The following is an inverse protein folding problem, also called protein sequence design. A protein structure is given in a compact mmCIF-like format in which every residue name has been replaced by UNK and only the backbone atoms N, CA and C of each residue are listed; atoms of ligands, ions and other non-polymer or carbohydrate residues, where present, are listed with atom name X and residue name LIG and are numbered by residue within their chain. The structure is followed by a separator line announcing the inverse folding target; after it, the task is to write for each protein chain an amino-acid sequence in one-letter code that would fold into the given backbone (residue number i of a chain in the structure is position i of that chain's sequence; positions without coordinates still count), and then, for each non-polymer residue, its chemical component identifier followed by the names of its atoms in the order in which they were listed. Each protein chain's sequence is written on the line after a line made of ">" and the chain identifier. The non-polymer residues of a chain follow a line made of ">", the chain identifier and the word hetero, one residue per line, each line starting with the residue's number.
data_IF_488677983435
#
_entry.id   IF_488677983435
#
_cell.length_a   1.000
_cell.length_b   1.000
_cell.length_c   1.000
_cell.angle_alpha   90.00
_cell.angle_beta   90.00
_cell.angle_gamma   90.00
#
_symmetry.space_group_name_H-M   'P 1'
#
loop_
_entity.id
_entity.type
_entity.pdbx_description
1 polymer ?
#
# COMPACT_ATOMS: atom_id res chain seq x y z
N UNK A 1 0.39 -30.10 -35.17
CA UNK A 1 -0.29 -29.47 -34.80
C UNK A 1 -0.19 -29.54 -32.80
N UNK A 2 1.25 -28.85 -32.18
CA UNK A 2 1.00 -29.14 -30.31
C UNK A 2 1.01 -27.99 -30.12
N UNK A 3 0.01 -27.76 -29.14
CA UNK A 3 -0.53 -26.95 -28.40
C UNK A 3 0.57 -26.75 -27.34
N UNK A 4 1.51 -26.07 -26.89
CA UNK A 4 2.11 -25.84 -25.41
C UNK A 4 0.96 -25.28 -24.51
N UNK A 5 0.80 -25.81 -23.41
CA UNK A 5 0.43 -25.08 -22.04
C UNK A 5 1.44 -25.18 -21.39
N UNK A 6 2.62 -23.99 -21.39
CA UNK A 6 3.13 -23.56 -20.47
C UNK A 6 2.46 -22.34 -20.07
N UNK A 7 1.43 -22.57 -18.88
CA UNK A 7 1.23 -21.47 -18.24
C UNK A 7 2.40 -21.42 -16.25
N UNK A 8 2.68 -20.27 -16.63
CA UNK A 8 4.03 -19.74 -16.16
C UNK A 8 3.86 -20.22 -14.91
N UNK A 9 4.81 -20.89 -14.08
CA UNK A 9 5.57 -20.95 -13.01
C UNK A 9 5.75 -19.79 -12.00
N UNK A 10 5.23 -19.42 -11.50
CA UNK A 10 5.69 -18.19 -10.23
C UNK A 10 7.00 -18.99 -9.68
N UNK A 11 7.83 -18.42 -9.98
CA UNK A 11 9.14 -18.60 -9.38
C UNK A 11 8.88 -17.69 -8.17
N UNK A 12 8.73 -18.80 -6.69
CA UNK A 12 8.59 -18.14 -5.49
C UNK A 12 10.06 -18.03 -4.79
N UNK A 13 10.47 -16.64 -5.69
CA UNK A 13 11.92 -16.27 -5.41
C UNK A 13 11.76 -15.13 -4.07
N UNK A 14 12.76 -15.58 -3.27
CA UNK A 14 12.49 -14.60 -1.80
C UNK A 14 13.09 -12.86 -2.50
N UNK A 15 11.97 -12.25 -3.07
CA UNK A 15 12.37 -10.86 -3.17
C UNK A 15 12.74 -9.91 -2.21
N UNK A 16 12.32 -10.02 -0.75
CA UNK A 16 12.73 -9.03 0.28
C UNK A 16 14.20 -9.35 0.51
N UNK A 17 14.51 -10.53 0.22
CA UNK A 17 16.14 -10.83 0.49
C UNK A 17 16.98 -10.52 -0.54
N UNK A 18 16.83 -9.99 -1.79
CA UNK A 18 17.28 -9.41 -2.81
C UNK A 18 17.13 -7.47 -2.66
N UNK A 19 17.04 -7.02 -1.71
CA UNK A 19 16.17 -5.51 -1.25
C UNK A 19 15.47 -4.81 -1.52
N UNK A 20 14.48 -5.34 -1.48
CA UNK A 20 13.24 -4.23 -1.23
C UNK A 20 13.81 -2.54 -0.43
N UNK A 21 14.24 -1.59 -1.14
CA UNK A 21 14.88 -0.84 -0.42
C UNK A 21 14.66 -0.19 0.88
N UNK A 22 13.61 0.00 1.46
CA UNK A 22 13.33 0.24 3.02
C UNK A 22 14.41 0.58 3.81
N UNK A 23 14.92 -0.67 3.87
CA UNK A 23 16.33 -0.53 4.91
C UNK A 23 16.89 -1.58 4.89
N UNK A 24 18.40 -1.39 3.72
CA UNK A 24 19.47 -1.62 3.68
C UNK A 24 20.61 -1.45 4.36
N UNK A 25 20.65 -1.73 5.83
CA UNK A 25 21.87 -2.25 6.87
C UNK A 25 21.69 -2.12 7.95
N UNK A 26 21.57 -2.78 9.09
CA UNK A 26 21.39 -3.11 10.38
C UNK A 26 21.99 -1.93 11.79
N UNK A 27 22.65 -1.02 11.35
CA UNK A 27 23.37 -0.13 12.26
C UNK A 27 23.60 1.21 12.18
N UNK A 28 22.63 1.88 11.74
CA UNK A 28 23.43 3.25 12.14
C UNK A 28 21.69 4.47 11.60
N UNK A 29 20.88 3.76 12.42
CA UNK A 29 19.82 5.03 12.74
C UNK A 29 19.49 5.79 14.16
N UNK A 30 19.91 7.13 14.12
CA UNK A 30 19.69 8.07 15.88
C UNK A 30 18.41 7.59 16.33
N UNK A 31 18.32 7.75 17.61
CA UNK A 31 16.93 8.26 18.28
C UNK A 31 15.70 8.97 18.28
N UNK A 32 16.40 9.92 18.03
CA UNK A 32 15.28 11.16 17.12
C UNK A 32 14.61 10.92 16.24
N UNK A 33 14.43 9.85 15.03
CA UNK A 33 13.52 9.97 13.87
C UNK A 33 12.48 10.28 14.11
N UNK A 34 11.75 10.37 15.55
CA UNK A 34 10.76 10.27 15.77
C UNK A 34 8.93 11.30 15.12
N UNK A 35 9.78 12.27 14.71
CA UNK A 35 8.40 13.03 13.99
C UNK A 35 8.74 13.32 12.46
N UNK A 36 7.85 12.41 11.11
CA UNK A 36 8.00 11.93 10.14
C UNK A 36 7.70 13.51 9.92
N UNK A 37 8.29 14.08 9.14
CA UNK A 37 8.25 15.31 8.46
C UNK A 37 6.86 15.67 7.84
N UNK A 38 6.56 14.66 7.23
CA UNK A 38 5.04 14.61 6.91
C UNK A 38 4.01 14.80 7.64
N UNK A 39 3.96 14.29 9.01
CA UNK A 39 2.99 14.28 10.18
C UNK A 39 2.93 15.92 10.28
N UNK A 40 4.36 17.11 10.67
CA UNK A 40 4.33 18.14 10.86
C UNK A 40 3.36 19.28 9.69
N UNK A 41 3.36 18.26 8.40
CA UNK A 41 2.92 19.01 7.15
C UNK A 41 1.26 18.76 7.15
N UNK A 42 1.06 17.61 7.40
CA UNK A 42 -0.21 17.50 7.68
C UNK A 42 -1.03 17.72 8.70
N UNK A 43 -0.38 18.35 9.50
CA UNK A 43 -1.07 18.94 11.11
C UNK A 43 -0.96 20.37 10.69
N UNK A 44 -0.40 20.96 10.17
CA UNK A 44 -0.27 22.86 9.66
C UNK A 44 -1.54 22.46 8.45
N UNK A 45 -1.47 21.92 7.66
CA UNK A 45 -2.99 22.01 6.97
C UNK A 45 -3.99 21.70 7.19
N UNK A 46 -4.31 20.75 8.01
CA UNK A 46 -5.59 20.37 9.05
C UNK A 46 -5.39 21.62 10.00
N UNK A 47 -4.88 22.34 10.63
CA UNK A 47 -4.72 23.51 11.21
C UNK A 47 -5.42 24.57 9.95
N UNK A 48 -4.95 25.15 9.12
CA UNK A 48 -5.10 25.59 7.92
C UNK A 48 -6.51 25.49 7.75
N UNK A 49 -7.16 24.68 7.55
CA UNK A 49 -8.52 24.14 7.48
C UNK A 49 -9.37 24.83 8.22
N UNK A 50 -8.94 24.59 9.52
CA UNK A 50 -10.01 24.48 10.84
C UNK A 50 -9.83 26.21 10.83
N UNK A 51 -9.11 26.78 10.86
CA UNK A 51 -9.06 28.03 11.44
C UNK A 51 -9.58 28.89 9.82
N UNK A 52 -9.98 28.27 9.03
CA UNK A 52 -10.69 28.53 7.60
C UNK A 52 -12.42 28.95 7.63
N UNK A 53 -12.44 28.25 8.71
CA UNK A 53 -14.29 27.88 8.89
C UNK A 53 -14.34 29.15 10.29
N UNK A 54 -14.55 29.72 10.17
CA UNK A 54 -15.22 31.29 11.31
C UNK A 54 -15.08 32.28 10.53
N UNK A 55 -16.28 32.27 10.09
CA UNK A 55 -17.70 33.85 9.81
C UNK A 55 -18.63 33.25 9.44
N UNK A 56 -19.67 33.08 9.76
CA UNK A 56 -21.47 33.28 9.45
C UNK A 56 -21.94 32.59 10.18
N UNK A 57 -23.08 33.21 10.61
CA UNK A 57 -24.18 32.23 11.82
C UNK A 57 -25.22 32.03 11.05
N UNK A 58 -26.16 32.59 11.87
CA UNK A 58 -26.87 32.19 13.24
C UNK A 58 -27.41 31.54 13.89
N UNK A 59 -27.17 30.96 15.20
CA UNK A 59 -28.28 29.69 16.04
C UNK A 59 -29.24 30.38 17.04
N UNK A 60 -30.72 30.12 16.45
CA UNK A 60 -31.69 30.26 17.28
C UNK A 60 -32.16 29.72 18.77
N UNK A 61 -32.35 30.01 19.69
CA UNK A 61 -33.43 29.92 20.53
C UNK A 61 -32.92 28.43 21.14
N UNK A 62 -32.82 28.63 22.22
CA UNK A 62 -33.28 28.18 23.73
C UNK A 62 -34.63 27.09 24.11
N UNK A 63 -34.52 26.53 24.95
CA UNK A 63 -34.92 26.07 25.83
C UNK A 63 -34.07 24.50 26.71
N UNK A 64 -34.78 24.78 27.86
CA UNK A 64 -34.14 23.58 28.28
C UNK A 64 -35.04 22.43 29.25
N UNK A 65 -34.54 21.05 29.24
CA UNK A 65 -35.13 20.48 30.16
C UNK A 65 -34.06 19.59 31.15
N UNK A 66 -33.70 19.65 32.55
CA UNK A 66 -33.56 19.12 33.81
C UNK A 66 -34.78 18.10 33.93
N UNK A 67 -34.67 16.65 34.77
CA UNK A 67 -33.83 16.12 35.44
C UNK A 67 -34.40 15.25 36.03
N UNK A 68 -33.76 13.99 36.99
CA UNK A 68 -34.26 13.18 37.86
C UNK A 68 -35.14 12.10 37.25
N UNK A 69 -34.91 11.10 38.12
CA UNK A 69 -34.17 10.60 39.08
C UNK A 69 -34.42 8.50 39.07
N UNK A 70 -33.91 7.83 39.94
CA UNK A 70 -34.27 6.46 40.61
C UNK A 70 -34.88 5.40 40.21
N UNK A 71 -34.06 4.07 39.97
CA UNK A 71 -34.51 3.42 41.55
C UNK A 71 -34.82 1.82 40.88
N UNK A 72 -33.69 0.85 41.35
CA UNK A 72 -34.00 -0.16 42.07
C UNK A 72 -34.74 -1.64 41.09
N UNK A 73 -33.52 -2.33 41.66
CA UNK A 73 -33.54 -3.80 41.03
C UNK A 73 -34.60 -4.42 42.24
N UNK A 74 -34.85 -5.92 42.18
CA UNK A 74 -34.44 -7.12 42.61
C UNK A 74 -34.15 -8.11 41.82
N UNK A 75 -33.23 -9.12 42.19
CA UNK A 75 -32.72 -10.30 41.83
C UNK A 75 -33.72 -11.37 42.74
N UNK A 76 -34.51 -12.57 41.98
CA UNK A 76 -34.50 -14.10 42.57
C UNK A 76 -33.70 -15.51 41.82
N UNK A 77 -33.22 -15.96 42.18
CA UNK A 77 -32.63 -16.95 42.18
C UNK A 77 -33.59 -18.43 41.92
N UNK A 78 -32.98 -19.68 41.46
CA UNK A 78 -33.12 -20.65 40.67
C UNK A 78 -33.76 -22.20 41.21
N UNK A 79 -34.05 -23.23 40.85
CA UNK A 79 -34.11 -24.56 42.00
C UNK A 79 -33.27 -25.72 40.32
N UNK A 80 -31.70 -26.15 40.84
CA UNK A 80 -31.86 -27.24 41.07
C UNK A 80 -32.23 -28.81 39.70
N UNK A 81 -30.83 -28.84 39.66
CA UNK A 81 -30.35 -30.50 39.63
C UNK A 81 -31.44 -31.45 40.18
N UNK A 82 -30.83 -32.24 38.26
CA UNK A 82 -30.72 -33.91 38.72
C UNK A 82 -29.67 -34.61 37.56
N UNK A 83 -28.94 -35.28 38.43
CA UNK A 83 -27.80 -36.21 38.12
C UNK A 83 -28.85 -37.65 38.10
N UNK A 84 -28.87 -38.36 37.04
CA UNK A 84 -28.57 -39.61 37.20
C UNK A 84 -27.68 -40.73 36.30
N UNK A 85 -26.27 -41.19 36.70
CA UNK A 85 -26.21 -42.00 35.80
C UNK A 85 -26.50 -43.43 36.10
N UNK A 86 -26.11 -44.43 35.32
CA UNK A 86 -26.27 -45.51 35.41
C UNK A 86 -25.66 -46.85 34.38
N UNK A 87 -24.70 -47.93 34.77
CA UNK A 87 -23.79 -48.78 33.55
C UNK A 87 -24.34 -49.21 32.76
N UNK A 88 -23.39 -49.76 31.74
CA UNK A 88 -23.14 -50.61 30.54
C UNK A 88 -23.93 -51.88 31.11
N UNK A 89 -24.14 -53.19 29.71
CA UNK A 89 -22.81 -53.92 29.87
C UNK A 89 -22.94 -53.92 28.42
N UNK A 90 -21.51 -55.10 28.01
CA UNK A 90 -21.15 -55.75 26.80
C UNK A 90 -22.01 -56.72 26.58
N UNK A 91 -22.18 -57.10 25.86
CA UNK A 91 -21.12 -57.74 24.49
C UNK A 91 -21.70 -58.39 23.35
N UNK A 92 -20.95 -58.18 22.35
CA UNK A 92 -21.11 -59.38 21.59
C UNK A 92 -20.69 -59.07 19.90
N UNK A 93 -19.25 -59.49 19.34
CA UNK A 93 -19.33 -58.96 17.75
C UNK A 93 -19.83 -59.90 16.90
N UNK A 94 -20.41 -59.07 16.01
CA UNK A 94 -20.19 -59.43 14.35
C UNK A 94 -19.74 -58.47 13.52
N UNK A 95 -18.41 -59.56 13.06
CA UNK A 95 -17.78 -58.64 12.21
C UNK A 95 -18.55 -58.55 10.74
N UNK A 96 -18.64 -57.48 10.43
CA UNK A 96 -19.46 -56.89 8.99
C UNK A 96 -17.66 -56.29 8.54
N UNK A 97 -17.56 -57.32 7.58
CA UNK A 97 -16.46 -57.10 6.39
C UNK A 97 -16.53 -55.67 5.91
N UNK A 98 -15.82 -54.67 5.97
CA UNK A 98 -15.59 -53.34 5.21
C UNK A 98 -15.19 -53.74 4.09
N UNK A 99 -16.17 -54.01 2.95
CA UNK A 99 -15.95 -53.70 1.58
C UNK A 99 -15.55 -52.22 1.12
N UNK A 100 -14.33 -51.99 1.37
CA UNK A 100 -13.37 -50.52 1.03
C UNK A 100 -14.04 -50.38 -0.29
N UNK A 101 -15.26 -49.77 -0.09
CA UNK A 101 -15.70 -49.25 -1.13
C UNK A 101 -14.42 -47.54 -1.68
N UNK A 102 -14.04 -47.85 -2.90
CA UNK A 102 -13.14 -46.72 -3.06
C UNK A 102 -13.51 -45.44 -2.41
N UNK A 103 -12.95 -44.71 -1.83
CA UNK A 103 -13.12 -43.52 -1.07
C UNK A 103 -12.49 -42.60 -2.67
N UNK A 104 -13.36 -41.70 -2.60
CA UNK A 104 -13.05 -40.75 -4.27
C UNK A 104 -11.81 -40.17 -3.50
N UNK A 105 -10.61 -40.32 -4.10
CA UNK A 105 -9.70 -39.89 -4.24
C UNK A 105 -9.56 -38.17 -4.15
N UNK A 106 -10.30 -37.75 -3.36
CA UNK A 106 -10.51 -36.25 -2.65
C UNK A 106 -8.92 -35.82 -2.47
N UNK A 107 -8.41 -35.38 -3.14
CA UNK A 107 -7.00 -34.34 -2.47
C UNK A 107 -7.23 -33.25 -2.11
N UNK A 108 -6.61 -32.45 -1.40
CA UNK A 108 -6.21 -31.39 -0.65
C UNK A 108 -7.11 -30.22 -1.20
N UNK A 109 -6.72 -30.34 -2.37
CA UNK A 109 -6.81 -29.31 -4.18
C UNK A 109 -8.52 -29.32 -4.33
N UNK A 110 -8.97 -30.47 -3.66
CA UNK A 110 -10.27 -30.62 -4.01
C UNK A 110 -11.09 -29.75 -3.08
N UNK A 111 -10.58 -29.32 -2.05
CA UNK A 111 -11.23 -28.52 -1.14
C UNK A 111 -10.58 -27.30 -0.64
N UNK A 112 -9.65 -26.80 -1.76
CA UNK A 112 -8.47 -25.36 -1.90
C UNK A 112 -9.98 -24.50 -2.61
N UNK A 113 -10.64 -23.83 -2.11
CA UNK A 113 -11.43 -22.68 -2.68
C UNK A 113 -10.22 -22.10 -3.40
N UNK A 114 -10.75 -21.34 -5.16
CA UNK A 114 -9.67 -20.81 -5.65
C UNK A 114 -9.45 -19.52 -5.05
N UNK A 115 -8.55 -19.38 -4.07
CA UNK A 115 -8.26 -18.65 -3.18
C UNK A 115 -7.57 -16.90 -3.65
N UNK A 116 -7.68 -17.19 -4.98
CA UNK A 116 -7.54 -16.03 -5.76
C UNK A 116 -8.33 -14.42 -5.35
N UNK A 117 -7.82 -13.42 -4.81
CA UNK A 117 -8.05 -12.24 -4.10
C UNK A 117 -9.46 -11.93 -5.40
N UNK A 118 -10.48 -11.79 -4.97
CA UNK A 118 -11.61 -11.28 -6.08
C UNK A 118 -10.62 -10.25 -6.68
N UNK A 119 -10.99 -9.97 -8.26
CA UNK A 119 -9.82 -8.78 -9.35
C UNK A 119 -11.29 -8.14 -9.96
N UNK A 120 -11.21 -6.86 -9.75
CA UNK A 120 -12.12 -6.01 -9.82
C UNK A 120 -11.80 -5.46 -11.50
N UNK A 121 -12.61 -5.44 -12.25
CA UNK A 121 -11.96 -4.91 -13.91
C UNK A 121 -12.09 -3.42 -13.93
N UNK A 122 -11.61 -2.91 -14.78
CA UNK A 122 -11.59 -1.42 -15.29
C UNK A 122 -13.23 -0.96 -16.01
N UNK A 123 -13.49 -0.01 -15.83
CA UNK A 123 -14.58 0.47 -16.92
C UNK A 123 -13.62 0.97 -18.28
N UNK A 124 -14.66 1.04 -18.93
CA UNK A 124 -14.34 1.23 -20.48
C UNK A 124 -13.28 2.75 -20.37
N UNK A 125 -12.23 2.68 -21.38
CA UNK A 125 -11.12 3.66 -21.27
C UNK A 125 -11.99 5.21 -21.32
N UNK A 126 -12.89 5.27 -22.11
CA UNK A 126 -13.88 6.54 -22.24
C UNK A 126 -14.67 6.89 -21.36
N UNK A 127 -15.23 6.13 -20.54
CA UNK A 127 -15.91 5.76 -18.71
C UNK A 127 -14.97 7.52 -18.03
N UNK A 128 -16.35 8.20 -17.48
CA UNK A 128 -15.36 9.11 -16.64
C UNK A 128 -15.40 8.62 -15.22
N UNK A 129 -14.27 9.32 -14.63
CA UNK A 129 -14.24 9.05 -13.02
C UNK A 129 -15.16 9.33 -12.12
N UNK A 130 -15.68 7.96 -11.78
CA UNK A 130 -16.54 7.96 -10.71
C UNK A 130 -16.30 7.87 -9.33
N UNK A 131 -15.24 7.78 -8.99
CA UNK A 131 -14.13 7.52 -7.71
C UNK A 131 -14.63 6.27 -7.11
N UNK A 132 -14.87 5.25 -7.82
CA UNK A 132 -14.65 3.49 -7.56
C UNK A 132 -13.88 3.03 -7.63
N UNK A 133 -12.56 3.39 -7.82
CA UNK A 133 -11.22 2.57 -8.11
C UNK A 133 -11.27 1.87 -9.70
N UNK A 134 -12.37 2.26 -10.29
CA UNK A 134 -12.16 1.28 -11.55
C UNK A 134 -12.12 2.31 -12.75
N UNK A 135 -11.14 3.45 -12.47
CA UNK A 135 -11.07 4.43 -13.53
C UNK A 135 -10.13 3.30 -14.42
N UNK A 136 -9.90 3.10 -16.36
CA UNK A 136 -8.98 3.21 -16.61
C UNK A 136 -8.07 3.79 -16.64
N UNK A 137 -6.57 2.97 -16.67
CA UNK A 137 -5.38 3.68 -16.71
C UNK A 137 -4.33 3.07 -18.12
N UNK A 138 -5.15 3.04 -19.21
CA UNK A 138 -4.46 2.60 -20.65
C UNK A 138 -3.34 1.73 -20.35
N UNK A 139 -2.43 1.39 -21.22
CA UNK A 139 -1.65 -0.07 -20.80
C UNK A 139 -1.06 -0.22 -19.88
N UNK A 140 -1.23 0.53 -18.47
CA UNK A 140 -0.99 -0.16 -17.56
C UNK A 140 -2.10 -1.19 -16.98
N UNK A 141 -3.35 -1.35 -17.79
CA UNK A 141 -4.22 -2.44 -17.62
C UNK A 141 -3.45 -3.98 -17.75
N UNK A 142 -2.89 -4.02 -18.66
CA UNK A 142 -1.90 -5.20 -18.62
C UNK A 142 -0.90 -5.58 -17.79
N UNK A 143 -0.67 -4.63 -16.82
CA UNK A 143 -0.01 -5.28 -15.37
C UNK A 143 -1.05 -4.72 -13.84
N UNK A 144 -1.83 -4.61 -14.12
CA UNK A 144 -2.57 -4.04 -13.12
C UNK A 144 -3.68 -4.94 -12.46
N UNK A 145 -3.66 -5.47 -10.98
CA UNK A 145 -4.70 -5.95 -10.59
C UNK A 145 -4.56 -5.13 -9.30
N UNK A 146 -6.46 -5.48 -9.89
CA UNK A 146 -7.53 -4.11 -8.50
C UNK A 146 -7.93 -5.48 -7.23
N UNK A 147 -7.32 -5.73 -5.93
CA UNK A 147 -7.68 -6.97 -5.62
C UNK A 147 -8.78 -6.31 -4.65
N UNK A 148 -10.43 -6.08 -4.93
CA UNK A 148 -11.34 -6.38 -4.32
C UNK A 148 -12.39 -6.58 -5.03
N UNK A 149 -13.54 -7.24 -4.61
CA UNK A 149 -14.90 -7.22 -5.32
C UNK A 149 -15.73 -6.07 -5.46
N UNK A 150 -16.10 -5.45 -6.36
CA UNK A 150 -16.66 -4.08 -7.27
C UNK A 150 -18.12 -4.45 -6.64
N UNK A 151 -18.80 -5.69 -6.44
CA UNK A 151 -19.93 -6.23 -6.34
C UNK A 151 -20.39 -5.62 -4.85
N UNK A 152 -19.25 -5.26 -4.12
CA UNK A 152 -19.19 -5.13 -2.31
C UNK A 152 -18.92 -3.68 -2.51
N UNK A 153 -19.15 -2.83 -3.30
CA UNK A 153 -19.11 -1.54 -3.25
C UNK A 153 -17.52 -1.18 -3.88
N UNK A 154 -17.37 0.29 -3.48
CA UNK A 154 -15.93 0.77 -3.87
C UNK A 154 -15.19 0.35 -2.87
N UNK A 155 -13.68 0.59 -3.10
CA UNK A 155 -12.46 0.23 -2.40
C UNK A 155 -12.36 1.22 -1.05
N UNK A 156 -11.70 1.17 -0.39
CA UNK A 156 -10.87 2.39 0.70
C UNK A 156 -10.67 3.74 0.23
N UNK A 157 -10.69 5.24 0.25
CA UNK A 157 -10.63 5.65 -0.35
C UNK A 157 -8.79 6.07 -1.02
N UNK A 158 -8.11 5.71 -0.17
CA UNK A 158 -6.44 5.83 -0.45
C UNK A 158 -6.17 4.72 -2.21
N UNK A 159 -6.89 3.30 -2.17
CA UNK A 159 -6.50 2.51 -3.19
C UNK A 159 -7.67 3.29 -4.36
N UNK A 160 -8.99 3.61 -4.10
CA UNK A 160 -9.59 4.77 -5.20
C UNK A 160 -8.30 5.64 -5.86
N UNK A 161 -7.57 6.88 -4.77
CA UNK A 161 -6.68 7.83 -5.37
C UNK A 161 -5.61 6.91 -5.67
N UNK A 162 -4.88 5.89 -5.40
CA UNK A 162 -3.95 5.64 -6.21
C UNK A 162 -4.07 4.96 -7.68
N UNK A 163 -5.38 4.27 -7.90
CA UNK A 163 -6.19 4.48 -9.39
C UNK A 163 -5.96 5.84 -10.26
N UNK A 164 -6.87 6.27 -9.31
CA UNK A 164 -6.60 7.65 -10.19
C UNK A 164 -5.50 8.44 -10.50
N UNK A 165 -4.59 8.12 -9.66
CA UNK A 165 -2.91 8.73 -10.10
C UNK A 165 -2.18 8.32 -10.87
N UNK A 166 -2.54 6.68 -10.79
CA UNK A 166 -2.32 5.45 -12.20
C UNK A 166 -2.50 6.54 -13.51
N UNK A 167 -3.89 6.56 -13.63
CA UNK A 167 -4.76 6.92 -14.31
C UNK A 167 -4.37 8.40 -15.25
N UNK A 168 -3.85 9.33 -14.29
CA UNK A 168 -3.31 10.55 -14.71
C UNK A 168 -2.20 11.03 -14.97
N UNK A 169 -1.33 9.63 -15.26
CA UNK A 169 -0.01 9.60 -15.53
C UNK A 169 0.71 10.60 -17.43
N UNK A 170 0.91 10.81 -17.76
CA UNK A 170 1.42 10.58 -19.15
C UNK A 170 1.03 9.50 -19.61
N UNK A 171 1.00 9.30 -20.69
CA UNK A 171 0.95 7.78 -21.75
C UNK A 171 1.86 7.64 -21.63
N UNK A 172 3.32 8.27 -21.97
CA UNK A 172 5.07 7.75 -22.14
C UNK A 172 5.15 7.20 -21.03
N UNK A 173 4.36 7.69 -20.06
CA UNK A 173 4.98 7.02 -18.68
C UNK A 173 4.56 5.91 -18.05
N UNK A 174 2.83 5.38 -18.94
CA UNK A 174 2.20 4.11 -18.52
C UNK A 174 2.70 3.30 -19.23
N UNK A 175 3.66 3.47 -20.81
CA UNK A 175 4.31 2.85 -21.60
C UNK A 175 5.16 2.51 -21.32
N UNK A 176 5.96 3.20 -20.71
CA UNK A 176 7.23 2.46 -20.43
C UNK A 176 6.85 1.61 -18.78
N UNK A 177 6.51 2.04 -17.85
CA UNK A 177 5.78 1.41 -16.97
C UNK A 177 5.14 0.12 -17.11
N UNK A 178 4.28 -0.11 -18.31
CA UNK A 178 3.85 -1.27 -18.62
C UNK A 178 4.68 -2.31 -19.03
N UNK A 179 5.98 -2.04 -19.91
CA UNK A 179 7.03 -2.59 -20.42
C UNK A 179 8.11 -3.07 -19.63
N UNK A 180 8.30 -2.59 -18.61
CA UNK A 180 8.98 -2.73 -17.86
C UNK A 180 8.66 -3.64 -16.48
N UNK A 181 7.48 -3.25 -15.70
CA UNK A 181 6.78 -3.83 -14.57
C UNK A 181 6.22 -5.10 -15.01
N UNK A 182 6.49 -6.00 -13.76
CA UNK A 182 6.14 -7.48 -13.93
C UNK A 182 3.88 -7.41 -13.22
N UNK A 183 3.74 -6.59 -12.54
CA UNK A 183 2.40 -6.09 -11.96
C UNK A 183 2.57 -4.61 -11.32
N UNK A 184 1.44 -4.56 -10.99
CA UNK A 184 1.06 -3.47 -10.12
C UNK A 184 -0.02 -4.18 -9.05
N UNK A 185 -0.26 -4.35 -7.94
CA UNK A 185 -1.31 -4.63 -7.01
C UNK A 185 -1.67 -3.66 -6.19
N UNK A 186 -3.33 -3.53 -6.10
CA UNK A 186 -4.12 -2.06 -5.75
C UNK A 186 -4.76 -2.97 -4.86
N UNK A 187 -4.69 -3.25 -3.76
CA UNK A 187 -6.21 -3.21 -2.61
C UNK A 187 -6.18 -2.68 -1.39
N UNK A 188 -7.07 -3.41 -0.68
CA UNK A 188 -7.45 -2.62 0.73
C UNK A 188 -6.26 -3.68 2.11
N UNK A 189 -5.76 -3.14 3.02
CA UNK A 189 -4.61 -3.26 3.85
C UNK A 189 -3.49 -3.11 3.90
N UNK A 190 -2.21 -3.74 3.75
CA UNK A 190 -0.88 -3.37 4.07
C UNK A 190 -0.05 -4.46 3.02
N UNK A 191 0.91 -3.87 2.23
CA UNK A 191 1.68 -5.13 1.79
C UNK A 191 1.39 -6.50 1.92
N UNK A 192 1.24 -6.82 2.94
CA UNK A 192 1.22 -8.29 2.81
C UNK A 192 -0.28 -8.58 2.84
N UNK A 193 -0.95 -8.14 2.59
CA UNK A 193 -2.32 -8.82 2.39
C UNK A 193 -2.58 -8.40 0.67
N UNK A 194 -1.56 -7.96 0.15
CA UNK A 194 -1.86 -7.95 -1.02
C UNK A 194 -0.62 -9.14 -2.11
N UNK A 195 -1.42 -9.15 -3.19
CA UNK A 195 -0.65 -10.55 -4.03
C UNK A 195 -0.02 -11.85 -3.30
N UNK A 196 0.83 -12.62 -3.38
CA UNK A 196 1.30 -13.43 -3.25
C UNK A 196 2.08 -13.13 -1.91
N UNK A 197 2.05 -12.02 -1.38
CA UNK A 197 2.89 -11.64 0.04
C UNK A 197 2.73 -12.17 1.24
N UNK A 198 1.60 -12.46 1.22
CA UNK A 198 1.51 -13.38 2.94
C UNK A 198 2.50 -13.61 3.62
N UNK A 199 3.05 -14.09 3.22
CA UNK A 199 4.18 -14.77 3.60
C UNK A 199 5.03 -13.43 4.26
N UNK A 200 5.12 -12.32 4.10
CA UNK A 200 5.53 -11.30 4.59
C UNK A 200 4.87 -10.33 6.26
N UNK A 201 3.47 -11.11 6.58
CA UNK A 201 2.78 -11.43 7.66
C UNK A 201 3.47 -11.25 9.15
N UNK A 202 3.54 -9.93 9.51
CA UNK A 202 4.78 -10.54 10.59
C UNK A 202 6.05 -10.08 10.65
N UNK A 203 6.69 -10.02 9.59
CA UNK A 203 8.20 -10.36 9.33
C UNK A 203 8.88 -8.86 9.58
N UNK A 204 10.00 -8.53 9.89
CA UNK A 204 10.01 -7.43 10.28
C UNK A 204 10.78 -6.42 9.21
N UNK A 205 10.23 -5.11 9.09
CA UNK A 205 10.80 -4.08 7.56
C UNK A 205 12.43 -4.33 8.24
N UNK A 206 13.10 -4.15 7.10
CA UNK A 206 15.16 -4.34 7.52
C UNK A 206 15.59 -3.27 8.43
N UNK A 207 14.73 -1.92 8.90
CA UNK A 207 15.26 -0.91 9.77
C UNK A 207 14.87 -1.79 11.32
N UNK A 208 14.19 -3.12 11.22
CA UNK A 208 13.82 -2.92 12.90
C UNK A 208 12.68 -2.91 13.46
N UNK A 209 12.51 -1.88 12.81
CA UNK A 209 11.57 -0.80 14.32
C UNK A 209 9.82 -1.09 13.52
N UNK A 210 9.58 -1.40 12.54
CA UNK A 210 8.15 -2.36 12.42
C UNK A 210 8.31 -3.12 11.89
N UNK A 211 7.03 -3.44 11.12
CA UNK A 211 6.76 -4.63 10.37
C UNK A 211 6.72 -4.59 9.09
N UNK A 212 6.18 -5.28 7.69
CA UNK A 212 5.16 -4.92 6.76
C UNK A 212 4.06 -4.94 6.62
N UNK A 213 3.47 -4.98 7.69
CA UNK A 213 1.83 -4.97 8.28
C UNK A 213 1.67 -3.10 7.90
N UNK A 214 2.63 -2.53 8.20
CA UNK A 214 2.61 -1.37 8.41
C UNK A 214 2.56 -0.23 7.36
N UNK A 215 3.56 -0.92 6.36
CA UNK A 215 3.53 -0.72 4.96
C UNK A 215 2.35 -0.21 4.03
N UNK A 216 2.29 1.26 3.38
CA UNK A 216 0.52 1.41 2.97
C UNK A 216 1.44 0.85 1.70
N UNK A 217 2.99 0.88 0.86
CA UNK A 217 3.43 0.69 -0.51
C UNK A 217 4.57 0.13 -0.36
N UNK A 218 5.39 -0.68 -1.46
CA UNK A 218 6.41 -1.08 -1.42
C UNK A 218 6.58 -1.26 -3.22
N UNK A 219 8.04 -1.18 -3.36
CA UNK A 219 8.31 -1.43 -5.06
C UNK A 219 9.56 -2.40 -4.72
N UNK A 220 9.74 -3.11 -5.66
CA UNK A 220 10.75 -4.34 -5.68
C UNK A 220 10.35 -5.58 -6.87
N UNK A 221 11.68 -5.80 -7.29
CA UNK A 221 11.66 -7.25 -8.13
C UNK A 221 10.54 -6.76 -9.51
N UNK A 222 10.43 -5.40 -9.82
CA UNK A 222 9.85 -4.83 -10.75
C UNK A 222 8.08 -4.73 -10.51
N UNK A 223 8.01 -4.99 -9.17
CA UNK A 223 6.42 -5.08 -8.76
C UNK A 223 5.96 -3.73 -7.96
N UNK A 224 4.88 -3.50 -8.02
CA UNK A 224 4.58 -1.75 -7.22
C UNK A 224 3.10 -2.73 -6.47
N UNK A 225 3.31 -2.47 -5.35
CA UNK A 225 2.08 -3.02 -4.38
C UNK A 225 1.57 -1.58 -3.32
N UNK A 226 0.36 -1.75 -3.88
CA UNK A 226 0.10 -0.38 -2.74
C UNK A 226 -1.41 -0.71 -1.62
N UNK A 227 -1.52 -0.52 -0.66
CA UNK A 227 -2.58 -0.73 -0.01
C UNK A 227 -3.20 0.94 0.84
N UNK A 228 -3.89 0.58 2.10
CA UNK A 228 -4.71 1.55 2.37
C UNK A 228 -4.23 1.89 3.84
N UNK A 229 -2.85 1.86 4.14
CA UNK A 229 -2.40 1.43 5.12
C UNK A 229 -2.07 3.37 5.34
N UNK A 230 -1.61 4.08 6.19
CA UNK A 230 -1.47 5.49 6.20
C UNK A 230 0.30 5.50 6.34
N UNK A 231 0.69 6.39 4.83
CA UNK A 231 2.04 6.75 4.82
C UNK A 231 2.25 8.62 4.73
N UNK A 232 3.73 8.64 5.65
CA UNK A 232 3.67 9.83 5.11
C UNK A 232 3.92 10.71 3.86
N UNK A 233 4.09 10.02 2.64
CA UNK A 233 4.44 10.32 1.46
C UNK A 233 3.01 11.37 1.31
N UNK A 234 3.08 12.44 0.02
CA UNK A 234 2.03 13.06 -0.52
C UNK A 234 0.97 12.14 -1.13
N UNK A 235 1.57 10.95 -2.04
CA UNK A 235 1.12 9.90 -3.04
C UNK A 235 1.85 8.55 -3.24
N UNK A 236 1.12 7.81 -2.22
CA UNK A 236 1.98 6.41 -2.17
C UNK A 236 2.26 6.14 -3.38
N UNK A 237 0.96 5.60 -4.34
CA UNK A 237 1.16 5.35 -5.56
C UNK A 237 2.29 5.92 -6.18
N UNK A 238 2.12 7.14 -6.48
CA UNK A 238 3.64 7.77 -6.82
C UNK A 238 5.03 8.16 -6.78
N UNK A 239 4.67 7.92 -4.93
CA UNK A 239 6.34 7.52 -4.70
C UNK A 239 6.92 5.85 -5.23
N UNK A 240 6.21 5.01 -4.81
CA UNK A 240 6.63 3.49 -5.53
C UNK A 240 6.84 3.72 -7.02
N UNK A 241 5.76 4.04 -7.61
CA UNK A 241 6.08 4.77 -9.16
C UNK A 241 7.55 5.28 -9.17
N UNK A 242 7.67 6.19 -8.77
CA UNK A 242 9.37 6.75 -8.01
C UNK A 242 10.13 6.28 -8.46
N UNK A 243 10.28 4.74 -7.45
CA UNK A 243 11.16 3.89 -6.72
C UNK A 243 11.13 2.98 -8.40
N UNK A 244 9.99 2.95 -9.13
CA UNK A 244 10.20 2.25 -10.34
C UNK A 244 10.54 2.48 -11.20
N UNK A 245 10.23 3.86 -11.57
CA UNK A 245 10.74 5.00 -12.90
C UNK A 245 12.79 5.00 -12.23
N UNK A 246 13.05 4.98 -11.73
CA UNK A 246 14.27 5.25 -10.71
C UNK A 246 15.21 3.56 -11.21
N UNK A 247 14.38 2.71 -11.61
CA UNK A 247 15.08 1.26 -12.24
C UNK A 247 14.59 0.97 -13.31
N UNK A 248 13.60 1.05 -13.63
CA UNK A 248 13.67 0.89 -14.86
C UNK A 248 13.76 1.42 -15.98
N UNK A 249 14.16 2.71 -15.78
CA UNK A 249 14.65 3.75 -16.51
C UNK A 249 16.32 3.85 -16.58
N UNK A 250 16.90 3.00 -16.08
CA UNK A 250 18.49 2.78 -16.09
C UNK A 250 18.77 1.54 -16.53
N UNK A 251 20.32 1.13 -16.65
CA UNK A 251 20.69 0.20 -16.95
C UNK A 251 20.57 -0.78 -16.18
N UNK A 252 20.59 -2.15 -16.49
CA UNK A 252 19.68 -3.18 -15.68
C UNK A 252 20.91 -3.28 -14.25
N UNK A 253 20.19 -3.61 -13.35
CA UNK A 253 21.13 -3.74 -12.02
C UNK A 253 21.58 -2.13 -11.63
N UNK A 254 21.38 -0.93 -11.85
CA UNK A 254 21.35 0.16 -11.75
C UNK A 254 20.45 1.12 -11.39
N UNK A 255 20.88 2.40 -11.15
CA UNK A 255 18.99 3.66 -10.70
C UNK A 255 19.77 4.68 -11.68
N UNK A 256 18.54 5.20 -11.83
CA UNK A 256 19.06 6.75 -12.46
C UNK A 256 18.90 7.60 -11.17
N UNK A 257 18.63 7.53 -9.98
CA UNK A 257 19.31 8.77 -9.05
C UNK A 257 20.66 8.24 -8.68
N UNK A 258 21.54 6.95 -9.25
CA UNK A 258 22.77 6.60 -9.01
C UNK A 258 23.55 7.31 -10.23
N UNK A 259 22.66 8.22 -11.21
CA UNK A 259 23.42 8.98 -12.71
C UNK A 259 24.37 9.77 -12.25
N UNK A 260 25.31 9.66 -12.71
CA UNK A 260 26.05 11.07 -12.36
C UNK A 260 25.57 12.94 -12.00
N UNK A 261 24.27 12.66 -13.14
CA UNK A 261 23.23 14.16 -12.91
C UNK A 261 22.70 14.27 -11.82
N UNK A 262 22.07 13.52 -11.42
CA UNK A 262 20.94 13.04 -10.47
C UNK A 262 21.98 13.56 -8.98
N UNK A 263 23.45 12.58 -9.07
CA UNK A 263 23.90 12.85 -7.94
C UNK A 263 24.90 13.99 -7.61
N UNK A 264 24.38 14.75 -8.64
CA UNK A 264 25.52 15.93 -8.45
C UNK A 264 24.25 16.79 -8.31
N UNK A 265 22.85 16.82 -8.56
CA UNK A 265 21.95 17.39 -8.22
C UNK A 265 21.48 16.89 -6.82
N UNK A 266 21.70 15.74 -6.23
CA UNK A 266 21.16 15.71 -4.56
C UNK A 266 22.41 16.27 -3.73
N UNK A 267 23.48 16.15 -4.25
CA UNK A 267 24.72 16.85 -3.40
C UNK A 267 24.25 18.06 -3.24
N UNK A 268 24.28 18.75 -4.04
CA UNK A 268 24.07 20.16 -4.17
C UNK A 268 22.41 20.76 -3.32
N UNK A 269 21.49 19.83 -3.40
CA UNK A 269 20.37 19.75 -2.57
C UNK A 269 20.89 19.07 -1.07
N UNK A 270 21.63 18.52 -0.82
CA UNK A 270 21.65 17.49 0.58
C UNK A 270 21.71 18.62 1.77
N UNK A 271 22.44 19.87 2.13
CA UNK A 271 22.42 20.74 2.61
C UNK A 271 21.00 21.87 2.98
N UNK A 272 20.02 21.37 2.64
CA UNK A 272 18.77 22.10 2.00
C UNK A 272 18.06 21.14 2.82
N UNK A 273 17.78 19.76 2.55
CA UNK A 273 17.16 18.78 2.93
C UNK A 273 16.75 18.73 4.26
N UNK A 274 15.11 19.16 4.23
CA UNK A 274 14.85 19.17 5.56
C UNK A 274 14.52 18.03 6.71
N UNK A 275 14.44 16.60 5.73
CA UNK A 275 14.68 15.13 6.34
C UNK A 275 15.37 14.54 6.90
N UNK A 276 15.97 14.34 7.99
CA UNK A 276 16.75 13.09 8.22
C UNK A 276 16.97 11.86 7.51
N UNK A 277 15.71 11.40 6.72
CA UNK A 277 15.23 10.33 6.25
C UNK A 277 16.12 10.56 4.72
N UNK A 278 15.97 11.65 3.89
CA UNK A 278 16.61 11.58 2.77
C UNK A 278 17.83 12.14 2.93
N UNK A 279 18.87 12.13 3.92
CA UNK A 279 19.90 12.35 4.46
C UNK A 279 21.00 11.25 4.38
N UNK A 280 20.07 9.92 4.71
CA UNK A 280 20.55 8.63 5.28
C UNK A 280 21.42 8.20 4.00
N UNK A 281 22.54 7.38 4.22
CA UNK A 281 24.08 7.50 3.93
C UNK A 281 23.91 5.98 2.65
N UNK A 282 24.78 5.69 2.17
CA UNK A 282 24.88 4.19 0.98
C UNK A 282 23.86 4.23 -0.01
N UNK A 283 23.13 5.83 0.14
CA UNK A 283 22.27 5.63 -1.67
C UNK A 283 21.14 5.80 -1.43
N UNK A 284 20.79 5.41 -0.16
CA UNK A 284 19.18 5.47 0.16
C UNK A 284 18.59 6.75 0.46
N UNK A 285 19.01 7.83 0.76
CA UNK A 285 18.50 9.10 1.29
C UNK A 285 18.58 9.30 -0.26
N UNK A 286 19.46 9.08 -1.14
CA UNK A 286 19.55 9.75 -2.24
C UNK A 286 17.55 9.01 -3.44
N UNK A 287 17.88 7.58 -3.28
CA UNK A 287 16.83 7.11 -3.85
C UNK A 287 15.34 7.67 -3.51
N UNK A 288 15.37 7.47 -1.82
CA UNK A 288 13.83 7.91 -1.13
C UNK A 288 13.69 9.46 -1.56
N UNK A 289 15.07 10.10 -1.94
CA UNK A 289 14.95 11.75 -2.49
C UNK A 289 13.74 11.57 -3.92
N UNK A 290 14.76 11.13 -4.61
CA UNK A 290 14.24 10.60 -6.04
C UNK A 290 12.83 10.48 -6.26
N UNK A 291 12.46 9.34 -5.22
CA UNK A 291 10.91 8.96 -5.17
C UNK A 291 10.01 9.80 -4.84
N UNK A 292 10.15 10.66 -3.40
CA UNK A 292 8.99 11.14 -3.16
C UNK A 292 9.08 12.90 -3.93
N UNK A 293 10.42 13.62 -4.65
CA UNK A 293 10.23 14.63 -5.14
C UNK A 293 9.97 13.84 -6.72
N UNK A 294 9.47 12.92 -7.29
CA UNK A 294 8.84 12.36 -8.36
C UNK A 294 7.55 12.48 -8.09
N UNK A 295 7.60 11.76 -6.78
CA UNK A 295 5.70 11.94 -6.17
C UNK A 295 5.10 13.43 -6.29
N UNK A 296 5.91 14.42 -5.58
CA UNK A 296 5.66 15.49 -5.65
C UNK A 296 5.58 16.33 -7.15
N UNK A 297 5.96 16.01 -8.01
CA UNK A 297 6.09 16.70 -9.15
C UNK A 297 4.91 16.45 -9.75
N UNK A 298 4.73 14.55 -9.75
CA UNK A 298 3.44 14.25 -10.45
C UNK A 298 2.22 13.98 -10.07
N UNK A 299 2.20 14.10 -8.84
CA UNK A 299 0.64 14.57 -8.03
C UNK A 299 0.49 16.20 -7.95
N UNK A 300 1.35 17.03 -9.04
CA UNK A 300 1.08 18.36 -8.86
C UNK A 300 1.78 19.04 -7.34
N UNK A 301 2.33 18.68 -6.32
CA UNK A 301 2.26 18.86 -5.12
C UNK A 301 3.20 19.67 -5.29
N UNK A 302 4.05 20.69 -5.82
CA UNK A 302 4.94 21.72 -5.85
C UNK A 302 5.23 22.28 -4.20
N UNK A 303 4.51 22.69 -4.03
CA UNK A 303 4.86 23.03 -2.06
C UNK A 303 5.34 21.36 -1.55
N UNK A 304 5.06 20.62 -1.29
CA UNK A 304 5.55 19.67 -0.81
C UNK A 304 7.32 19.79 -1.32
N UNK A 305 7.73 19.44 -2.37
CA UNK A 305 8.86 19.58 -3.23
C UNK A 305 9.73 20.47 -2.21
N UNK A 306 8.91 21.77 -2.14
CA UNK A 306 10.06 22.70 -1.79
C UNK A 306 9.90 22.63 -0.55
N UNK A 307 9.00 22.32 0.55
CA UNK A 307 8.98 21.82 1.81
C UNK A 307 10.09 21.11 2.54
N UNK A 308 10.39 19.98 1.50
CA UNK A 308 11.49 18.99 1.17
C UNK A 308 12.93 19.59 1.66
N UNK A 309 12.50 20.70 0.84
CA UNK A 309 13.99 21.48 0.67
C UNK A 309 14.03 22.57 1.31
N UNK A 310 13.59 23.00 2.62
CA UNK A 310 13.55 23.55 3.51
C UNK A 310 13.65 24.92 2.64
N UNK A 311 12.34 24.99 1.88
CA UNK A 311 11.97 26.26 1.53
C UNK A 311 12.65 26.83 0.51
N UNK A 312 14.00 26.23 -0.28
CA UNK A 312 14.21 26.53 -0.97
C UNK A 312 13.82 26.36 -2.42
N UNK A 313 13.08 27.40 -3.04
CA UNK A 313 12.18 27.62 -4.26
C UNK A 313 13.15 27.02 -5.78
N UNK A 314 14.37 27.74 -5.84
CA UNK A 314 15.78 27.45 -6.73
C UNK A 314 15.83 26.21 -6.70
N UNK A 315 16.51 25.54 -5.72
CA UNK A 315 16.63 24.50 -5.70
C UNK A 315 15.49 23.09 -6.41
N UNK A 316 14.24 23.40 -5.71
CA UNK A 316 13.21 22.88 -6.47
C UNK A 316 12.81 22.79 -7.74
N UNK A 317 13.10 24.24 -8.42
CA UNK A 317 13.32 24.29 -10.11
C UNK A 317 14.49 23.69 -10.58
N UNK A 318 15.42 23.26 -10.05
CA UNK A 318 16.16 22.26 -10.76
C UNK A 318 15.84 21.00 -10.52
N UNK A 319 15.56 20.78 -9.29
CA UNK A 319 14.80 19.33 -9.48
C UNK A 319 13.74 18.75 -10.25
N UNK A 320 13.05 19.76 -10.66
CA UNK A 320 11.89 19.87 -11.36
C UNK A 320 11.93 20.17 -12.83
N UNK A 321 13.33 20.56 -12.87
CA UNK A 321 14.15 20.69 -14.49
C UNK A 321 14.37 19.30 -15.08
N UNK A 322 15.39 18.69 -13.76
CA UNK A 322 15.68 17.67 -13.98
C UNK A 322 14.52 16.25 -14.38
N UNK A 323 13.22 16.35 -13.84
CA UNK A 323 12.56 15.42 -14.16
C UNK A 323 11.68 15.93 -15.38
N UNK A 324 11.60 17.31 -16.02
CA UNK A 324 10.26 17.58 -16.83
C UNK A 324 11.28 17.12 -18.43
N UNK A 325 13.01 17.63 -18.02
CA UNK A 325 13.46 17.13 -19.32
C UNK A 325 13.72 15.80 -19.83
N UNK A 326 13.51 14.90 -18.44
CA UNK A 326 13.80 13.30 -18.88
C UNK A 326 12.31 12.63 -18.75
N UNK A 327 11.18 13.42 -18.06
CA UNK A 327 9.91 12.78 -18.33
C UNK A 327 8.61 13.12 -18.63
N UNK A 328 8.62 14.72 -18.90
CA UNK A 328 7.66 15.09 -19.24
C UNK A 328 6.85 16.32 -17.94
N UNK A 329 6.94 15.93 -17.07
CA UNK A 329 6.42 15.89 -16.00
C UNK A 329 6.66 17.34 -14.95
#
# INVERSE_FOLDING_TARGET
>A
MAFSQDKGRHRRGRWWRRGSYLFSRRTEAPPEADRSFWSSVRERRQEARTAGRGRGGPEQRRRPRESELNGARPAVEPPERRRVGWDAPRERRERLSAAVTERPGYTWYDFELDDRPAEARPHRPEAPSLGDGLRHCGRLEEVLHRQWDAQLGPPPPEVVHAVESLARLPDRLKDKLADGLEGIYVGAGGVPDLDDMGYLRGAPLPSGRATWDICAGAYGDRKIVVGDRPSPTPDVMMHEVGHAIDDIDAAHGTWVSDSPEFVRLYEAALPLLASSFHRQRGGLGRKEFFADAFAAIASRQRPALVDMLGGDTRMALDIMLFFNRRYGI
#
